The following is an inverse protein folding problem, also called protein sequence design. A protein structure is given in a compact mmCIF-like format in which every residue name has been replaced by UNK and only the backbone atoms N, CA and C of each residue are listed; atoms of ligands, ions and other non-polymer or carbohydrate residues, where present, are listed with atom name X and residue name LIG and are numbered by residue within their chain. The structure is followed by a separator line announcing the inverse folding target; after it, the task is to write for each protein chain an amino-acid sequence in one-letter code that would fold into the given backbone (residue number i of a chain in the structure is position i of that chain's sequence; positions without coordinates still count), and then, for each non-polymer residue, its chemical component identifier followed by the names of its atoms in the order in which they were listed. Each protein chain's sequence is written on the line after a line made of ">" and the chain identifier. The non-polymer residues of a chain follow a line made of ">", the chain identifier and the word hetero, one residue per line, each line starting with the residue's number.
data_IF_657523901618
#
_entry.id   IF_657523901618
#
_cell.length_a   1.000
_cell.length_b   1.000
_cell.length_c   1.000
_cell.angle_alpha   90.00
_cell.angle_beta   90.00
_cell.angle_gamma   90.00
#
_symmetry.space_group_name_H-M   'P 1'
#
loop_
_entity.id
_entity.type
_entity.pdbx_description
1 polymer ?
#
# COMPACT_ATOMS: atom_id res chain seq x y z
N UNK A 1 -1.55 -1.51 10.60
CA UNK A 1 -0.24 -2.47 10.02
C UNK A 1 0.68 -1.47 10.25
N UNK A 2 1.69 -2.08 11.19
CA UNK A 2 3.20 -0.96 12.24
C UNK A 2 3.91 -0.80 10.65
N UNK A 3 4.41 0.34 10.94
CA UNK A 3 5.57 1.00 10.10
C UNK A 3 6.57 -0.24 9.41
N UNK A 4 6.86 -1.00 10.56
CA UNK A 4 7.75 -2.09 10.10
C UNK A 4 7.53 -3.31 8.95
N UNK A 5 6.20 -3.67 9.37
CA UNK A 5 5.17 -4.82 7.97
C UNK A 5 5.48 -3.85 6.74
N UNK A 6 5.52 -3.17 6.47
CA UNK A 6 5.77 -2.56 5.07
C UNK A 6 6.73 -2.53 4.51
N UNK A 7 8.26 -1.90 5.67
CA UNK A 7 9.01 -2.50 4.87
C UNK A 7 9.87 -3.84 4.26
N UNK A 8 9.17 -4.55 5.37
CA UNK A 8 9.36 -5.96 4.70
C UNK A 8 8.87 -6.03 3.87
N UNK A 9 7.66 -5.65 2.80
CA UNK A 9 6.85 -5.82 1.92
C UNK A 9 7.47 -5.59 0.60
N UNK A 10 8.22 -4.28 0.78
CA UNK A 10 9.05 -3.88 -0.72
C UNK A 10 9.73 -4.83 -1.37
N UNK A 11 10.67 -5.48 -0.58
CA UNK A 11 11.60 -6.50 -1.04
C UNK A 11 10.33 -7.11 -1.73
N UNK A 12 9.31 -8.17 -1.24
CA UNK A 12 8.54 -8.78 -2.15
C UNK A 12 7.56 -8.32 -2.94
N UNK A 13 7.36 -6.84 -2.69
CA UNK A 13 6.25 -6.27 -4.18
C UNK A 13 7.47 -6.36 -5.61
N UNK A 14 9.08 -5.69 -5.01
CA UNK A 14 9.84 -5.66 -6.25
C UNK A 14 10.23 -7.16 -6.72
N UNK A 15 10.23 -8.00 -6.18
CA UNK A 15 10.24 -9.89 -6.98
C UNK A 15 8.96 -10.19 -7.67
N UNK A 16 7.68 -9.79 -7.11
CA UNK A 16 6.70 -10.16 -7.50
C UNK A 16 5.93 -9.60 -8.83
N UNK A 17 6.71 -8.07 -9.15
CA UNK A 17 7.05 -7.35 -10.20
C UNK A 17 8.06 -8.12 -11.07
N UNK A 18 9.48 -8.54 -11.25
CA UNK A 18 10.04 -9.06 -11.76
C UNK A 18 9.93 -10.57 -12.26
N UNK A 19 9.10 -11.70 -11.13
CA UNK A 19 8.75 -12.54 -11.31
C UNK A 19 7.41 -12.72 -10.70
N UNK A 20 6.24 -12.51 -11.87
CA UNK A 20 4.17 -12.51 -11.83
C UNK A 20 4.70 -14.10 -11.28
N UNK A 21 4.85 -15.30 -11.25
CA UNK A 21 4.39 -16.21 -11.29
C UNK A 21 5.27 -17.17 -10.65
N UNK A 22 5.30 -17.63 -9.76
CA UNK A 22 6.49 -18.71 -8.54
C UNK A 22 5.53 -20.65 -9.03
N UNK A 23 6.09 -21.55 -8.80
CA UNK A 23 5.56 -22.61 -8.31
C UNK A 23 5.31 -22.81 -7.02
N UNK A 24 4.37 -23.41 -6.31
CA UNK A 24 4.26 -23.78 -5.25
C UNK A 24 4.44 -24.94 -5.23
N UNK A 25 5.20 -25.07 -3.61
CA UNK A 25 5.53 -26.95 -3.08
C UNK A 25 3.77 -27.27 -2.31
N UNK A 26 3.59 -28.92 -3.08
CA UNK A 26 2.11 -28.74 -2.47
C UNK A 26 1.92 -28.46 -0.79
N UNK A 27 2.84 -28.72 -0.36
CA UNK A 27 2.42 -28.47 1.44
C UNK A 27 2.45 -26.53 1.29
N UNK A 28 2.64 -25.76 0.43
CA UNK A 28 2.61 -24.30 0.33
C UNK A 28 1.25 -24.26 0.16
N UNK A 29 0.76 -25.29 -1.08
CA UNK A 29 -0.69 -24.72 -1.76
C UNK A 29 -1.67 -25.41 -0.48
N UNK A 30 -1.41 -26.73 0.07
CA UNK A 30 -2.41 -26.53 0.78
C UNK A 30 -2.76 -25.43 2.10
N UNK A 31 -1.53 -24.64 2.72
CA UNK A 31 -1.33 -24.03 3.95
C UNK A 31 -2.21 -22.55 3.10
N UNK A 32 -2.01 -22.49 1.71
CA UNK A 32 -2.56 -20.93 0.95
C UNK A 32 -3.89 -21.46 1.02
N UNK A 33 -4.83 -22.42 0.77
CA UNK A 33 -6.13 -22.81 0.74
C UNK A 33 -6.75 -22.82 1.94
N UNK A 34 -5.97 -23.51 3.23
CA UNK A 34 -6.52 -23.50 4.75
C UNK A 34 -6.61 -21.76 4.81
N UNK A 35 -5.82 -20.90 4.77
CA UNK A 35 -5.81 -19.89 5.34
C UNK A 35 -7.12 -19.01 4.71
N UNK A 36 -7.34 -19.51 2.79
CA UNK A 36 -8.42 -18.79 2.46
C UNK A 36 -9.66 -19.57 2.68
N UNK A 37 -10.01 -20.66 3.02
CA UNK A 37 -10.99 -20.88 3.71
C UNK A 37 -11.34 -20.91 4.75
N UNK A 38 -10.15 -20.01 5.64
CA UNK A 38 -10.46 -19.96 7.15
C UNK A 38 -10.93 -18.59 7.31
N UNK A 39 -10.67 -17.65 5.91
CA UNK A 39 -10.73 -15.97 6.04
C UNK A 39 -12.60 -16.04 5.08
N UNK A 40 -12.92 -17.08 3.65
CA UNK A 40 -13.90 -17.32 3.61
C UNK A 40 -14.62 -17.81 4.76
N UNK A 41 -14.85 -18.77 5.67
CA UNK A 41 -15.45 -18.95 6.88
C UNK A 41 -16.05 -17.85 7.74
N UNK A 42 -14.92 -17.27 8.11
CA UNK A 42 -15.11 -16.39 8.62
C UNK A 42 -16.14 -14.93 8.01
N UNK A 43 -15.91 -14.82 7.05
CA UNK A 43 -16.76 -13.78 6.21
C UNK A 43 -17.90 -13.95 6.43
N UNK A 44 -18.69 -15.20 6.40
CA UNK A 44 -19.63 -15.60 6.37
C UNK A 44 -20.50 -15.76 8.23
N UNK A 45 -19.53 -15.82 8.60
CA UNK A 45 -20.27 -15.67 10.22
C UNK A 45 -21.06 -14.28 10.60
N UNK A 46 -21.83 -14.18 11.40
CA UNK A 46 -22.31 -12.84 12.03
C UNK A 46 -21.13 -12.09 11.79
N UNK A 47 -21.73 -10.50 12.08
CA UNK A 47 -20.59 -9.65 12.23
C UNK A 47 -20.48 -8.89 13.46
N UNK A 48 -19.25 -9.13 13.92
CA UNK A 48 -19.15 -9.12 15.73
C UNK A 48 -17.74 -7.69 15.25
N UNK A 49 -17.95 -7.12 16.62
CA UNK A 49 -17.35 -5.86 16.45
C UNK A 49 -15.40 -6.37 16.53
N UNK A 50 -15.41 -7.41 16.67
CA UNK A 50 -13.85 -7.71 16.13
C UNK A 50 -13.72 -8.85 14.63
N UNK A 51 -14.78 -8.81 14.05
CA UNK A 51 -14.69 -9.54 12.59
C UNK A 51 -13.59 -8.70 12.02
N UNK A 52 -13.29 -7.52 11.52
CA UNK A 52 -12.87 -7.19 10.89
C UNK A 52 -11.16 -7.27 11.14
N UNK A 53 -11.18 -6.95 12.80
CA UNK A 53 -9.72 -6.79 13.18
C UNK A 53 -9.09 -8.62 12.78
N UNK A 54 -9.97 -9.70 13.29
CA UNK A 54 -9.43 -10.60 12.92
C UNK A 54 -8.84 -11.07 11.46
N UNK A 55 -10.10 -10.70 10.93
CA UNK A 55 -9.46 -10.85 9.26
C UNK A 55 -8.39 -10.04 9.24
N UNK A 56 -8.37 -8.86 9.04
CA UNK A 56 -6.87 -7.91 8.69
C UNK A 56 -5.86 -8.82 9.52
N UNK A 57 -5.59 -9.49 10.73
CA UNK A 57 -4.38 -10.27 11.18
C UNK A 57 -4.08 -11.27 10.32
N UNK A 58 -5.32 -12.35 10.37
CA UNK A 58 -5.00 -13.46 9.31
C UNK A 58 -4.57 -12.93 7.82
N UNK A 59 -5.03 -11.80 7.24
CA UNK A 59 -4.30 -11.19 6.20
C UNK A 59 -3.30 -10.81 6.02
N UNK A 60 -2.27 -10.29 7.22
CA UNK A 60 -1.13 -9.83 7.53
C UNK A 60 -0.59 -11.41 7.84
N UNK A 61 -0.81 -12.71 8.35
CA UNK A 61 -0.23 -13.90 8.66
C UNK A 61 0.07 -14.29 7.19
N UNK A 62 -0.57 -14.18 6.55
CA UNK A 62 -0.71 -14.79 5.07
C UNK A 62 -0.07 -14.04 3.70
N UNK A 63 0.43 -12.90 4.45
CA UNK A 63 1.57 -11.99 3.38
C UNK A 63 2.83 -12.42 4.20
N UNK A 64 3.05 -12.54 5.61
CA UNK A 64 4.15 -13.25 5.96
C UNK A 64 4.34 -14.50 5.43
N UNK A 65 3.35 -15.66 5.28
CA UNK A 65 3.66 -16.59 4.80
C UNK A 65 3.92 -16.71 3.23
N UNK A 66 3.71 -15.66 2.36
CA UNK A 66 4.23 -15.72 1.25
C UNK A 66 5.05 -15.18 1.05
N UNK A 67 5.37 -14.52 1.93
CA UNK A 67 7.13 -13.87 1.76
C UNK A 67 8.12 -14.51 2.13
N UNK A 68 7.87 -15.58 3.21
CA UNK A 68 8.54 -16.55 3.43
C UNK A 68 8.91 -17.96 2.38
N UNK A 69 7.56 -18.21 1.77
CA UNK A 69 7.82 -18.88 0.53
C UNK A 69 8.38 -18.62 -0.24
N UNK A 70 8.23 -17.29 -0.69
CA UNK A 70 9.13 -16.56 -1.89
C UNK A 70 10.33 -16.45 -1.24
N UNK A 71 10.89 -16.13 -0.34
CA UNK A 71 12.31 -15.85 -0.26
C UNK A 71 13.16 -17.45 0.04
N UNK A 72 12.46 -18.87 0.09
CA UNK A 72 12.84 -20.32 0.14
C UNK A 72 12.89 -20.59 -1.10
N UNK A 73 11.93 -19.71 -1.98
CA UNK A 73 12.35 -20.62 -3.60
C UNK A 73 13.32 -19.89 -3.93
N UNK A 74 14.01 -18.74 -3.55
CA UNK A 74 15.15 -18.29 -4.11
C UNK A 74 16.69 -18.93 -3.35
N UNK A 75 16.48 -19.99 -3.86
CA UNK A 75 17.70 -21.54 -3.74
C UNK A 75 18.66 -21.56 -4.43
N UNK A 76 19.93 -21.31 -4.08
CA UNK A 76 21.09 -20.90 -3.45
C UNK A 76 21.95 -20.28 -4.17
N UNK A 77 21.87 -19.60 -4.23
CA UNK A 77 23.54 -18.40 -4.28
C UNK A 77 23.38 -17.61 -2.95
N UNK A 78 24.04 -17.84 -2.00
CA UNK A 78 24.53 -16.98 -1.31
C UNK A 78 25.28 -15.73 -1.65
N UNK A 79 24.35 -14.69 -2.67
CA UNK A 79 24.61 -13.63 -2.68
C UNK A 79 24.15 -12.86 -1.81
N UNK A 80 24.44 -12.34 -0.84
CA UNK A 80 23.86 -11.27 -0.17
C UNK A 80 22.56 -10.71 -0.94
N UNK A 81 21.56 -10.57 -0.75
CA UNK A 81 20.22 -9.42 -1.89
C UNK A 81 20.83 -8.07 -1.57
N UNK A 82 22.00 -7.69 -2.50
CA UNK A 82 22.37 -6.37 -2.66
C UNK A 82 21.61 -5.72 -2.80
N UNK A 83 20.58 -5.34 -2.16
CA UNK A 83 19.53 -4.06 -2.63
C UNK A 83 20.12 -2.79 -3.88
N UNK A 84 20.18 -3.18 -4.84
CA UNK A 84 20.36 -2.06 -5.54
C UNK A 84 20.37 -0.23 -4.85
N UNK A 85 21.29 0.20 -5.36
CA UNK A 85 20.96 1.65 -4.53
C UNK A 85 19.30 2.04 -5.05
N UNK A 86 18.55 1.99 -6.43
CA UNK A 86 17.39 2.23 -6.57
C UNK A 86 16.42 1.66 -5.66
N UNK A 87 16.68 0.35 -5.22
CA UNK A 87 15.71 0.17 -4.13
C UNK A 87 15.46 0.09 -3.00
N UNK A 88 16.59 0.83 -2.65
CA UNK A 88 16.65 1.52 -1.38
C UNK A 88 16.12 2.94 -1.46
N UNK A 89 16.36 3.62 -2.09
CA UNK A 89 15.42 4.87 -1.98
C UNK A 89 14.04 4.90 -2.44
N UNK A 90 13.60 3.37 -3.19
CA UNK A 90 12.31 3.02 -3.67
C UNK A 90 10.95 2.63 -1.65
N UNK A 91 12.07 1.93 -1.13
CA UNK A 91 12.04 1.92 0.11
C UNK A 91 12.11 2.90 0.97
N UNK A 92 12.71 3.59 1.23
CA UNK A 92 12.65 4.50 2.04
C UNK A 92 11.41 5.89 1.18
N UNK A 93 11.16 6.07 0.04
CA UNK A 93 10.00 6.55 -0.49
C UNK A 93 8.86 6.26 0.51
N UNK A 94 8.62 4.75 0.10
CA UNK A 94 7.54 4.19 0.44
C UNK A 94 7.20 4.35 1.94
N UNK A 95 8.27 4.56 2.51
CA UNK A 95 8.30 4.59 4.58
C UNK A 95 7.65 6.23 4.56
N UNK A 96 8.72 6.75 3.84
CA UNK A 96 8.42 8.30 3.52
C UNK A 96 6.72 9.00 3.82
N UNK A 97 6.24 8.04 2.47
CA UNK A 97 4.34 8.22 2.32
C UNK A 97 3.51 7.53 3.20
N UNK A 98 3.96 6.60 3.80
CA UNK A 98 3.41 6.01 4.47
C UNK A 98 3.20 6.68 5.92
N UNK A 99 4.12 7.36 6.37
CA UNK A 99 4.62 8.96 7.49
C UNK A 99 3.57 10.18 7.27
N UNK A 100 3.90 10.56 6.17
CA UNK A 100 3.01 11.81 5.67
C UNK A 100 2.14 12.23 4.42
N UNK A 101 1.86 11.07 3.70
CA UNK A 101 0.87 11.05 2.61
C UNK A 101 -0.65 11.98 3.17
N UNK A 102 -1.02 12.16 4.17
CA UNK A 102 -2.17 12.79 4.76
C UNK A 102 -1.22 13.97 5.06
N UNK A 103 -0.47 14.76 4.98
CA UNK A 103 0.11 16.40 5.73
C UNK A 103 0.99 16.29 4.48
N UNK A 104 1.31 15.75 3.32
CA UNK A 104 2.14 16.21 1.80
C UNK A 104 2.08 15.54 0.97
N UNK A 105 2.10 16.53 0.14
CA UNK A 105 1.48 15.62 -1.77
C UNK A 105 2.45 16.20 -2.62
N UNK A 106 3.77 17.30 -2.12
CA UNK A 106 4.38 17.54 -2.45
C UNK A 106 5.75 16.34 -3.13
N UNK A 107 5.88 15.91 -4.14
CA UNK A 107 7.06 15.62 -4.70
C UNK A 107 8.48 16.74 -4.34
N UNK A 108 8.30 17.60 -4.37
CA UNK A 108 9.76 18.29 -3.61
C UNK A 108 10.19 18.15 -2.17
N UNK A 109 9.12 17.75 -1.40
CA UNK A 109 9.29 17.40 -0.06
C UNK A 109 9.79 16.21 0.02
N UNK A 110 9.15 14.99 -0.89
CA UNK A 110 9.90 13.45 -0.81
C UNK A 110 11.06 13.75 -1.08
N UNK A 111 11.46 14.53 -2.74
CA UNK A 111 12.80 14.91 -2.83
C UNK A 111 14.26 14.95 -1.81
N UNK A 112 13.36 16.13 -0.92
CA UNK A 112 14.23 16.84 0.34
C UNK A 112 14.55 15.67 1.03
N UNK A 113 13.34 14.96 1.69
CA UNK A 113 14.00 13.93 2.55
C UNK A 113 14.92 12.88 2.23
N UNK A 114 15.00 12.86 0.97
CA UNK A 114 15.71 11.82 0.28
C UNK A 114 16.86 12.11 -0.06
N UNK A 115 17.06 13.70 0.48
CA UNK A 115 18.53 14.41 -0.09
C UNK A 115 19.30 14.39 -1.23
N UNK A 116 17.88 14.07 -2.63
CA UNK A 116 18.19 14.20 -3.65
C UNK A 116 17.62 15.55 -4.86
N UNK A 117 17.76 15.91 -5.48
CA UNK A 117 16.86 16.42 -6.63
C UNK A 117 15.63 16.07 -6.93
N UNK A 118 14.53 16.96 -6.98
CA UNK A 118 13.00 16.46 -7.51
C UNK A 118 13.02 15.97 -8.86
N UNK A 119 13.76 16.20 -9.90
CA UNK A 119 14.13 15.34 -11.23
C UNK A 119 14.69 14.42 -11.05
N UNK A 120 16.08 14.12 -10.06
CA UNK A 120 16.26 12.44 -10.24
C UNK A 120 15.44 12.09 -9.25
N UNK A 121 14.93 12.34 -8.56
CA UNK A 121 13.47 11.61 -7.76
C UNK A 121 12.88 10.78 -8.68
N UNK A 122 11.69 12.04 -9.21
CA UNK A 122 11.09 11.87 -10.43
C UNK A 122 11.37 10.49 -11.33
N UNK A 123 12.44 10.72 -11.87
CA UNK A 123 13.09 9.97 -12.76
C UNK A 123 13.17 8.92 -12.30
N UNK A 124 13.97 8.04 -11.09
CA UNK A 124 14.19 7.13 -10.22
C UNK A 124 12.87 6.42 -9.74
N UNK A 125 12.03 6.91 -9.57
CA UNK A 125 10.99 6.62 -9.05
C UNK A 125 10.00 5.59 -10.26
N UNK A 126 9.74 6.77 -11.54
CA UNK A 126 9.13 6.07 -12.65
C UNK A 126 10.15 5.01 -13.14
N UNK A 127 11.67 5.11 -13.37
CA UNK A 127 11.82 3.86 -13.97
C UNK A 127 11.95 2.77 -13.42
N UNK A 128 11.86 2.80 -11.87
CA UNK A 128 11.57 1.83 -11.18
C UNK A 128 10.30 0.94 -11.07
N UNK A 129 9.31 1.76 -11.16
CA UNK A 129 7.71 0.96 -11.00
C UNK A 129 7.25 1.44 -11.70
N UNK A 130 7.49 2.30 -13.50
CA UNK A 130 6.59 2.07 -14.22
C UNK A 130 5.69 3.53 -14.07
N UNK A 131 5.60 4.06 -12.93
CA UNK A 131 4.56 5.01 -12.38
C UNK A 131 5.54 6.16 -11.60
N UNK A 132 5.31 7.61 -12.15
CA UNK A 132 5.29 8.67 -11.08
C UNK A 132 5.42 8.84 -9.99
N UNK A 133 6.50 9.63 -9.40
CA UNK A 133 6.47 9.90 -8.08
C UNK A 133 5.00 10.31 -7.66
N UNK A 134 4.73 11.56 -8.42
CA UNK A 134 2.82 12.13 -8.04
C UNK A 134 2.14 11.12 -8.24
N UNK A 135 2.10 9.70 -8.71
CA UNK A 135 0.98 8.85 -9.30
C UNK A 135 1.10 8.47 -7.81
N UNK A 136 2.62 7.64 -7.18
CA UNK A 136 2.29 7.21 -5.79
C UNK A 136 1.78 7.57 -4.67
N UNK A 137 2.27 9.06 -4.67
CA UNK A 137 1.39 9.87 -3.66
C UNK A 137 -0.38 10.39 -3.59
N UNK A 138 -0.39 10.52 -4.83
CA UNK A 138 -2.14 10.16 -4.93
C UNK A 138 -2.68 9.28 -4.75
N UNK A 139 -2.05 7.84 -5.65
CA UNK A 139 -2.92 6.52 -4.68
C UNK A 139 -2.40 6.13 -3.40
N UNK A 140 -1.65 6.77 -2.78
CA UNK A 140 -1.90 6.44 -1.28
C UNK A 140 -2.71 7.63 -0.48
N UNK A 141 -2.98 9.03 -0.74
CA UNK A 141 -3.35 10.16 -0.82
C UNK A 141 -5.18 9.47 -0.61
N UNK A 142 -5.25 8.54 -1.84
CA UNK A 142 -6.80 8.63 -3.00
C UNK A 142 -7.37 6.99 -1.91
N UNK A 143 -6.10 6.58 -1.46
CA UNK A 143 -6.99 5.22 -1.05
C UNK A 143 -6.96 5.69 0.68
N UNK A 144 -6.32 6.88 1.22
CA UNK A 144 -6.61 6.80 2.81
C UNK A 144 -8.41 7.33 2.92
N UNK A 145 -8.18 8.29 1.54
CA UNK A 145 -9.61 9.31 1.48
C UNK A 145 -10.89 7.91 0.89
N UNK A 146 -10.84 6.88 0.27
CA UNK A 146 -11.77 5.95 0.35
C UNK A 146 -11.65 5.30 1.77
N UNK A 147 -10.59 5.21 2.54
CA UNK A 147 -11.06 4.17 3.94
C UNK A 147 -11.96 5.19 4.64
N UNK A 148 -11.30 6.54 4.57
CA UNK A 148 -12.50 7.41 5.77
C UNK A 148 -13.19 7.44 5.14
N UNK A 149 -13.83 7.56 3.97
CA UNK A 149 -15.29 8.03 3.16
C UNK A 149 -16.32 6.47 4.05
N UNK A 150 -15.83 5.20 3.96
CA UNK A 150 -16.76 4.24 3.68
C UNK A 150 -16.54 4.03 5.27
N UNK A 151 -14.99 3.75 5.96
CA UNK A 151 -15.10 3.27 7.38
C UNK A 151 -15.26 4.34 9.16
N UNK A 152 -14.92 5.61 8.48
CA UNK A 152 -15.01 6.86 9.31
C UNK A 152 -16.42 7.34 9.13
N UNK A 153 -16.38 7.80 10.75
CA UNK A 153 -18.05 8.62 10.67
C UNK A 153 -17.37 10.07 10.55
N UNK A 154 -16.46 10.43 9.76
CA UNK A 154 -16.28 11.98 9.61
C UNK A 154 -16.73 12.26 8.42
N UNK A 155 -17.32 13.87 8.20
CA UNK A 155 -18.06 14.47 7.41
C UNK A 155 -17.09 14.38 6.53
N UNK A 156 -17.22 14.79 5.05
CA UNK A 156 -16.29 15.10 3.76
C UNK A 156 -15.26 16.41 3.92
N UNK A 157 -15.61 17.74 4.69
CA UNK A 157 -15.06 18.33 5.40
C UNK A 157 -14.27 18.15 6.57
N UNK A 158 -14.02 17.59 7.40
CA UNK A 158 -13.21 16.64 7.99
C UNK A 158 -11.90 15.74 7.36
N UNK A 159 -12.31 14.89 6.44
CA UNK A 159 -11.88 13.86 6.00
C UNK A 159 -10.64 14.99 4.93
N UNK A 160 -11.24 16.29 4.36
CA UNK A 160 -10.72 17.29 3.87
C UNK A 160 -9.29 17.94 4.51
N UNK A 161 -9.43 18.22 6.21
CA UNK A 161 -8.74 19.01 6.71
C UNK A 161 -8.22 17.60 7.22
N UNK A 162 -8.46 16.53 7.73
CA UNK A 162 -7.49 15.28 7.60
C UNK A 162 -6.22 14.91 6.62
N UNK A 163 -6.68 15.20 5.37
CA UNK A 163 -6.03 15.04 4.43
C UNK A 163 -5.08 16.17 3.77
N UNK A 164 -5.38 17.14 4.82
CA UNK A 164 -4.21 18.70 4.72
C UNK A 164 -4.87 19.62 3.33
N UNK A 165 -6.30 19.06 2.92
CA UNK A 165 -6.36 19.83 2.00
C UNK A 165 -7.07 21.36 2.18
N UNK A 166 -6.83 22.28 1.85
CA UNK A 166 -7.57 23.49 2.05
C UNK A 166 -8.87 24.16 2.18
N UNK A 167 -9.70 23.27 1.61
CA UNK A 167 -11.12 23.40 1.32
C UNK A 167 -11.72 22.12 0.89
N UNK A 168 -12.66 21.47 1.44
CA UNK A 168 -13.65 20.43 1.18
C UNK A 168 -14.17 20.58 -0.57
N UNK A 169 -13.83 21.44 -1.31
CA UNK A 169 -14.30 21.79 -2.64
C UNK A 169 -13.11 21.56 -3.39
N UNK A 170 -11.67 21.71 -3.28
CA UNK A 170 -10.55 21.35 -3.21
C UNK A 170 -10.53 19.69 -3.39
N UNK A 171 -10.59 18.95 -2.39
CA UNK A 171 -10.87 18.12 -2.01
C UNK A 171 -11.60 16.90 -2.94
N UNK A 172 -12.63 17.34 -2.54
CA UNK A 172 -13.76 16.90 -3.90
C UNK A 172 -13.24 16.96 -5.28
N UNK A 173 -12.83 18.01 -5.80
CA UNK A 173 -12.32 18.16 -7.18
C UNK A 173 -11.42 17.02 -7.73
N UNK A 174 -10.34 17.16 -6.58
CA UNK A 174 -9.35 16.33 -6.80
C UNK A 174 -9.86 14.98 -6.77
N UNK A 175 -10.22 14.70 -5.73
CA UNK A 175 -11.00 12.92 -5.31
C UNK A 175 -12.02 12.76 -6.79
N UNK A 176 -12.75 13.15 -7.08
CA UNK A 176 -13.15 12.92 -8.24
C UNK A 176 -12.94 13.35 -9.60
N UNK A 177 -11.50 13.72 -10.20
CA UNK A 177 -10.75 13.55 -10.62
C UNK A 177 -9.69 12.41 -10.76
N UNK A 178 -9.21 11.50 -9.57
CA UNK A 178 -8.73 10.63 -9.54
C UNK A 178 -9.55 9.27 -9.36
N UNK A 179 -10.94 9.38 -9.06
CA UNK A 179 -11.68 8.24 -9.01
C UNK A 179 -13.06 8.20 -9.66
N UNK A 180 -13.05 9.22 -10.56
CA UNK A 180 -14.34 9.67 -11.45
C UNK A 180 -15.65 9.61 -10.49
N UNK A 181 -15.63 9.93 -9.67
CA UNK A 181 -16.55 10.02 -8.23
C UNK A 181 -16.81 10.89 -7.36
N UNK A 182 -17.17 11.57 -7.41
CA UNK A 182 -17.34 13.02 -5.67
C UNK A 182 -17.16 12.17 -4.53
N UNK A 183 -16.83 12.32 -3.77
CA UNK A 183 -16.82 11.29 -2.16
C UNK A 183 -18.27 11.57 -1.97
N UNK A 184 -19.03 12.15 -1.78
CA UNK A 184 -20.42 11.99 -1.48
C UNK A 184 -21.05 10.66 -2.26
N UNK A 185 -20.79 10.84 -3.41
CA UNK A 185 -20.65 9.44 -4.53
C UNK A 185 -20.66 8.49 -3.93
N UNK A 186 -18.93 8.59 -3.82
CA UNK A 186 -18.44 7.40 -3.41
C UNK A 186 -18.67 6.76 -1.96
N UNK A 187 -19.25 7.56 -0.86
CA UNK A 187 -19.61 7.28 0.57
C UNK A 187 -20.62 6.76 -0.16
N UNK A 188 -22.11 6.75 -0.98
CA UNK A 188 -23.16 6.07 -1.07
C UNK A 188 -23.03 4.56 -2.08
N UNK A 189 -21.83 5.04 -2.61
CA UNK A 189 -21.79 3.43 -3.28
C UNK A 189 -21.62 2.85 -2.33
N UNK A 190 -22.24 1.15 -2.73
CA UNK A 190 -22.44 0.20 -1.93
C UNK A 190 -21.00 -0.61 -2.35
#
# INVERSE_FOLDING_TARGET
>A
VCSSDLRDMIPLYMQIQKEPCFHLSNEDTDIFCQFISLMQLICHTQDTPKKTATLLRLGSALMYKIHDTILAHDSPSKNEIKMSRQEIFFGKFIALLTQYHTQERSVTFYAEKLCITPKYFSTLIKKQTGKSAAQWIDDYVILEAKNLLKFSGMSIQEIAYHLNFSTQSFFGKYFKHQTGLSPSEYRSSE
#
